data_IF_189380554036
#
_entry.id   IF_189380554036
#
_cell.length_a   1.000
_cell.length_b   1.000
_cell.length_c   1.000
_cell.angle_alpha   90.00
_cell.angle_beta   90.00
_cell.angle_gamma   90.00
#
_symmetry.space_group_name_H-M   'P 1'
#
loop_
_entity.id
_entity.type
_entity.pdbx_description
1 polymer ?
#
# COMPACT_ATOMS: atom_id res chain seq x y z
N UNK A 1 25.55 8.37 22.51
CA UNK A 1 25.50 8.02 21.22
C UNK A 1 24.84 6.74 20.86
N UNK A 2 23.59 5.64 21.51
CA UNK A 2 23.70 4.26 21.23
C UNK A 2 23.29 3.94 19.88
N UNK A 3 23.28 2.79 19.21
CA UNK A 3 23.69 2.70 17.97
C UNK A 3 21.85 1.85 18.04
N UNK A 4 21.36 2.12 16.43
CA UNK A 4 19.97 1.53 16.84
C UNK A 4 19.50 0.45 16.40
N UNK A 5 18.89 -0.74 16.25
CA UNK A 5 18.94 -1.86 16.02
C UNK A 5 17.72 -2.51 15.27
N UNK A 6 17.52 -3.19 14.26
CA UNK A 6 16.54 -3.85 14.20
C UNK A 6 15.62 -4.68 14.53
N UNK A 7 14.90 -4.06 15.30
CA UNK A 7 13.60 -5.16 16.20
C UNK A 7 13.16 -7.07 16.02
N UNK A 8 13.76 -6.93 14.69
CA UNK A 8 13.40 -8.05 13.97
C UNK A 8 14.52 -9.07 13.93
N UNK A 9 15.59 -8.91 13.71
CA UNK A 9 16.60 -9.35 13.38
C UNK A 9 17.76 -9.04 14.34
N UNK A 10 18.11 -8.11 15.08
CA UNK A 10 18.53 -7.84 16.41
C UNK A 10 20.11 -7.37 15.77
N UNK A 11 20.16 -7.04 14.51
CA UNK A 11 21.01 -6.64 14.14
C UNK A 11 21.34 -4.85 13.95
N UNK A 12 22.35 -3.91 13.85
CA UNK A 12 22.58 -3.11 13.76
C UNK A 12 22.63 -2.34 11.99
N UNK A 13 21.82 -1.28 12.06
CA UNK A 13 21.43 -0.62 10.85
C UNK A 13 23.20 0.12 10.31
N UNK A 14 23.04 0.36 9.42
CA UNK A 14 24.33 0.52 8.68
C UNK A 14 23.63 1.85 7.62
N UNK A 15 24.19 2.62 7.07
CA UNK A 15 24.41 3.48 6.51
C UNK A 15 23.36 3.66 5.11
N UNK A 16 23.31 2.52 4.27
CA UNK A 16 22.74 2.30 3.33
C UNK A 16 21.95 1.13 4.01
N UNK A 17 21.34 1.20 4.44
CA UNK A 17 19.74 0.17 4.84
C UNK A 17 19.04 1.12 4.95
N UNK A 18 17.88 0.21 3.78
CA UNK A 18 16.32 1.40 4.11
C UNK A 18 16.02 0.62 5.45
N UNK A 19 14.98 1.61 6.33
CA UNK A 19 14.42 1.46 7.59
C UNK A 19 13.12 2.11 7.50
N UNK A 20 12.20 1.18 8.27
CA UNK A 20 10.76 1.35 8.10
C UNK A 20 11.10 1.40 9.85
N UNK A 21 10.42 2.63 9.85
CA UNK A 21 9.90 2.82 11.57
C UNK A 21 8.17 2.19 12.10
N UNK A 22 7.81 1.91 12.35
CA UNK A 22 6.47 1.43 13.42
C UNK A 22 6.56 2.12 14.93
N UNK A 23 5.74 2.70 14.72
CA UNK A 23 5.10 3.51 16.22
C UNK A 23 6.86 4.36 16.83
N UNK A 24 7.40 3.56 17.16
CA UNK A 24 8.42 4.20 18.35
C UNK A 24 9.84 2.68 18.03
N UNK A 25 9.43 2.04 16.96
CA UNK A 25 10.48 0.49 16.88
C UNK A 25 11.10 0.41 15.41
N UNK A 26 12.49 -0.05 15.13
CA UNK A 26 13.09 0.59 13.68
C UNK A 26 13.03 -0.98 13.47
N UNK A 27 12.85 -1.44 12.20
CA UNK A 27 13.27 -2.47 11.05
C UNK A 27 14.06 -2.37 9.97
N UNK A 28 14.65 -3.06 9.64
CA UNK A 28 14.87 -3.23 7.98
C UNK A 28 13.93 -3.90 6.93
N UNK A 29 13.89 -3.09 5.76
CA UNK A 29 12.57 -3.18 4.78
C UNK A 29 12.68 -4.73 4.34
N UNK A 30 13.65 -5.63 4.33
CA UNK A 30 13.89 -6.95 4.10
C UNK A 30 13.46 -7.73 5.66
N UNK A 31 12.92 -7.04 6.56
CA UNK A 31 12.96 -7.90 7.78
C UNK A 31 11.14 -7.62 7.70
N UNK A 32 10.46 -6.63 7.16
CA UNK A 32 9.05 -6.49 7.38
C UNK A 32 8.22 -7.11 5.67
N UNK A 33 6.87 -7.46 5.88
CA UNK A 33 6.38 -6.77 4.62
C UNK A 33 5.27 -6.37 4.61
N UNK A 34 5.37 -4.87 3.31
CA UNK A 34 4.56 -4.07 4.37
C UNK A 34 3.28 -4.68 3.06
N UNK A 35 2.53 -4.28 3.69
CA UNK A 35 0.65 -3.94 3.26
C UNK A 35 -0.01 -3.08 2.77
N UNK A 36 -0.22 -2.28 1.51
CA UNK A 36 -1.13 -1.20 1.65
C UNK A 36 -2.41 -1.45 2.78
N UNK A 37 -2.57 -0.32 3.65
CA UNK A 37 -3.56 -1.03 4.58
C UNK A 37 -4.59 0.65 4.65
N UNK A 38 -4.21 1.11 3.44
CA UNK A 38 -5.39 2.37 3.50
C UNK A 38 -4.70 3.28 1.70
N UNK A 39 -5.67 3.66 0.94
CA UNK A 39 -5.31 4.54 0.29
C UNK A 39 -6.08 5.72 0.35
N UNK A 40 -6.03 6.81 0.03
CA UNK A 40 -6.88 7.80 0.02
C UNK A 40 -7.13 8.79 -1.63
N UNK A 41 -7.95 8.68 -2.26
CA UNK A 41 -8.42 9.11 -3.19
C UNK A 41 -8.69 10.40 -3.77
N UNK A 42 -8.25 10.87 -4.36
CA UNK A 42 -8.78 12.45 -4.84
C UNK A 42 -8.85 12.09 -6.28
N UNK A 43 -9.54 13.67 -6.32
CA UNK A 43 -9.99 13.92 -7.66
C UNK A 43 -9.08 15.61 -7.73
N UNK A 44 -8.07 15.65 -8.67
CA UNK A 44 -7.43 16.58 -8.52
C UNK A 44 -7.06 17.22 -7.00
N UNK A 45 -7.33 18.53 -6.64
CA UNK A 45 -6.41 18.16 -5.58
C UNK A 45 -8.03 18.20 -3.92
N UNK A 46 -8.93 17.43 -4.47
CA UNK A 46 -9.57 17.39 -3.38
C UNK A 46 -9.80 15.73 -2.79
N UNK A 47 -9.90 15.81 -1.60
CA UNK A 47 -9.75 14.53 -0.87
C UNK A 47 -11.32 13.96 -0.62
N UNK A 48 -11.67 12.79 -1.26
CA UNK A 48 -12.54 11.99 -1.87
C UNK A 48 -12.95 11.02 -0.25
N UNK A 49 -11.62 10.62 -0.10
CA UNK A 49 -11.98 9.56 0.95
C UNK A 49 -10.85 8.50 0.83
N UNK A 50 -10.96 7.76 2.04
CA UNK A 50 -10.27 6.41 2.17
C UNK A 50 -10.80 5.41 1.09
N UNK A 51 -10.00 4.22 0.87
CA UNK A 51 -10.55 3.45 -0.06
C UNK A 51 -10.08 2.01 1.26
N UNK A 52 -11.03 0.93 1.74
CA UNK A 52 -11.09 -0.01 2.37
C UNK A 52 -10.31 -1.15 1.53
N UNK A 53 -9.13 -1.69 2.63
CA UNK A 53 -8.25 -2.46 2.06
C UNK A 53 -7.45 -2.88 4.09
N UNK A 54 -8.18 -2.86 4.60
CA UNK A 54 -7.59 -3.59 5.77
C UNK A 54 -7.30 -5.02 5.78
N UNK A 55 -7.49 -5.85 4.71
CA UNK A 55 -7.26 -7.12 4.62
C UNK A 55 -5.95 -7.24 3.54
N UNK A 56 -5.28 -5.92 3.31
CA UNK A 56 -4.06 -6.05 1.77
C UNK A 56 -4.72 -6.01 0.53
N UNK A 57 -5.95 -5.64 0.25
CA UNK A 57 -6.76 -5.61 -0.92
C UNK A 57 -6.29 -4.48 -2.04
N UNK A 58 -6.33 -4.56 -2.75
CA UNK A 58 -6.10 -3.60 -3.95
C UNK A 58 -7.31 -2.00 -3.63
N UNK A 59 -6.13 -1.10 -4.04
CA UNK A 59 -7.08 -0.06 -4.23
C UNK A 59 -8.09 0.21 -5.19
N UNK A 60 -8.20 -0.63 -5.66
CA UNK A 60 -9.39 -0.38 -7.09
C UNK A 60 -10.13 -1.85 -6.85
N UNK A 61 -11.42 -1.95 -7.53
CA UNK A 61 -12.33 -3.01 -7.69
C UNK A 61 -12.22 -3.63 -8.94
N UNK A 62 -12.55 -4.78 -9.55
CA UNK A 62 -12.81 -4.92 -10.72
C UNK A 62 -14.31 -4.86 -11.07
N UNK A 63 -15.03 -4.24 -11.98
CA UNK A 63 -16.32 -4.50 -11.88
C UNK A 63 -17.18 -5.46 -12.59
N UNK A 64 -17.71 -6.24 -12.31
CA UNK A 64 -18.44 -7.69 -13.18
C UNK A 64 -19.26 -7.25 -14.03
N UNK A 65 -19.35 -8.24 -15.19
CA UNK A 65 -19.70 -8.38 -16.73
C UNK A 65 -21.53 -7.64 -16.10
N UNK A 66 -22.15 -6.66 -16.75
CA UNK A 66 -22.78 -6.29 -16.68
C UNK A 66 -23.08 -4.40 -16.09
N UNK A 67 -21.49 -4.67 -15.23
CA UNK A 67 -21.36 -2.98 -14.32
C UNK A 67 -20.45 -2.14 -14.97
N UNK A 68 -20.55 -2.41 -16.03
CA UNK A 68 -19.58 -1.52 -17.06
C UNK A 68 -20.66 -1.71 -18.56
N UNK A 69 -20.25 -0.57 -19.34
CA UNK A 69 -20.76 -0.39 -20.74
C UNK A 69 -19.57 -1.28 -21.37
N UNK A 70 -20.10 -2.00 -22.42
CA UNK A 70 -19.02 -3.03 -23.19
C UNK A 70 -18.80 -1.82 -24.32
N UNK A 71 -18.18 -1.30 -25.01
CA UNK A 71 -18.22 -0.14 -25.94
C UNK A 71 -17.78 -1.37 -27.47
N UNK A 72 -17.18 -2.49 -27.26
CA UNK A 72 -17.06 -3.11 -28.59
C UNK A 72 -18.57 -4.03 -28.82
N UNK A 73 -19.71 -3.96 -28.05
CA UNK A 73 -20.69 -4.51 -28.77
C UNK A 73 -21.33 -3.70 -29.66
N UNK A 74 -21.42 -2.36 -29.83
CA UNK A 74 -22.09 -1.25 -30.68
C UNK A 74 -21.08 -1.71 -32.54
N UNK A 75 -21.68 -3.23 -33.34
CA UNK A 75 -21.29 -3.28 -34.62
C UNK A 75 -22.08 -3.96 -34.98
N UNK A 76 -23.41 -4.83 -34.50
CA UNK A 76 -24.26 -5.99 -35.06
C UNK A 76 -25.73 -5.28 -35.18
N UNK A 77 -25.95 -4.17 -35.95
CA UNK A 77 -27.61 -4.19 -36.99
C UNK A 77 -27.13 -4.08 -38.06
#
# INVERSE_FOLDING_TARGET
>A
MSLEKCKACSDYFKWDDDVIQVDNDYYHRDCVTLYPTGYCAFLYEDCLGETENDDGDMAFNLLSKGEYIDLDEEEAE
#
